data_IF_291800440968
#
_entry.id   IF_291800440968
#
_cell.length_a   1.000
_cell.length_b   1.000
_cell.length_c   1.000
_cell.angle_alpha   90.00
_cell.angle_beta   90.00
_cell.angle_gamma   90.00
#
_symmetry.space_group_name_H-M   'P 1'
#
loop_
_entity.id
_entity.type
_entity.pdbx_description
1 polymer ?
#
# COMPACT_ATOMS: atom_id res chain seq x y z
N UNK A 1 0.59 -5.73 -8.18
CA UNK A 1 -0.45 -5.07 -8.46
C UNK A 1 -1.46 -5.51 -7.97
N UNK A 2 -2.09 -7.21 -8.31
CA UNK A 2 -3.28 -7.54 -8.72
C UNK A 2 -3.91 -7.82 -7.00
N UNK A 3 -2.55 -8.35 -6.29
CA UNK A 3 -3.06 -8.57 -4.92
C UNK A 3 -3.36 -7.49 -4.15
N UNK A 4 -2.75 -5.90 -4.31
CA UNK A 4 -3.18 -4.67 -3.81
C UNK A 4 -4.73 -4.45 -3.87
N UNK A 5 -5.13 -4.71 -5.04
CA UNK A 5 -6.73 -4.57 -5.81
C UNK A 5 -7.25 -5.09 -5.57
N UNK A 6 -7.24 -6.19 -4.84
CA UNK A 6 -8.03 -7.21 -4.37
C UNK A 6 -8.48 -6.53 -2.61
N UNK A 7 -6.97 -6.29 -2.15
CA UNK A 7 -6.55 -5.87 -0.82
C UNK A 7 -7.77 -4.30 -0.97
N UNK A 8 -7.94 -3.71 -1.92
CA UNK A 8 -8.24 -2.64 -1.47
C UNK A 8 -10.39 -2.72 -1.96
N UNK A 9 -10.61 -3.79 -2.68
CA UNK A 9 -11.73 -4.21 -2.94
C UNK A 9 -12.65 -4.86 -1.69
N UNK A 10 -11.54 -5.78 -0.99
CA UNK A 10 -11.98 -6.09 0.25
C UNK A 10 -12.11 -5.13 1.19
N UNK A 11 -11.61 -3.73 1.45
CA UNK A 11 -11.32 -2.72 2.67
C UNK A 11 -13.11 -2.07 1.98
N UNK A 12 -13.17 -2.13 0.68
CA UNK A 12 -14.49 -1.68 0.08
C UNK A 12 -15.81 -2.38 0.95
N UNK A 13 -15.30 -3.64 0.89
CA UNK A 13 -16.79 -4.36 0.86
C UNK A 13 -17.07 -4.33 2.89
N UNK A 14 -15.93 -4.28 3.33
CA UNK A 14 -15.74 -3.87 4.60
C UNK A 14 -16.14 -2.51 5.44
N UNK A 15 -15.69 -1.33 4.50
CA UNK A 15 -15.69 0.04 5.32
C UNK A 15 -16.65 0.91 4.22
N UNK A 16 -17.08 0.09 3.43
CA UNK A 16 -17.85 1.16 2.58
C UNK A 16 -17.27 1.91 1.28
N UNK A 17 -17.46 3.56 1.59
CA UNK A 17 -16.64 4.28 0.76
C UNK A 17 -15.59 4.23 1.26
N UNK A 18 -14.23 4.06 1.21
CA UNK A 18 -12.66 4.52 1.32
C UNK A 18 -12.74 6.15 1.60
N UNK A 19 -12.32 6.52 2.76
CA UNK A 19 -12.17 8.38 2.49
C UNK A 19 -10.95 8.50 2.40
N UNK A 20 -9.36 7.82 3.59
CA UNK A 20 -8.49 8.17 3.04
C UNK A 20 -7.90 6.53 3.89
N UNK A 21 -6.51 6.08 2.64
CA UNK A 21 -5.72 5.12 3.80
C UNK A 21 -4.12 6.27 3.54
N UNK A 22 -3.96 5.91 4.81
CA UNK A 22 -2.37 6.43 5.06
C UNK A 22 -1.43 4.65 5.05
N UNK A 23 -1.15 4.86 4.20
CA UNK A 23 0.34 3.64 3.40
C UNK A 23 1.83 3.88 4.32
N UNK A 24 2.04 3.07 4.54
CA UNK A 24 3.45 2.88 5.16
C UNK A 24 4.18 1.78 4.05
N UNK A 25 5.24 2.40 2.98
CA UNK A 25 5.63 1.89 2.03
C UNK A 25 7.27 1.44 2.09
N UNK A 26 7.55 -0.08 2.21
CA UNK A 26 9.25 0.00 2.49
C UNK A 26 10.11 0.16 1.13
N UNK A 27 11.08 1.55 1.41
CA UNK A 27 11.63 2.09 0.68
C UNK A 27 11.99 0.74 -0.56
N UNK A 28 12.56 -0.59 0.06
CA UNK A 28 12.94 -1.55 -1.22
C UNK A 28 11.95 -2.09 -2.05
N UNK A 29 10.46 -2.42 -1.55
CA UNK A 29 9.54 -2.23 -2.63
C UNK A 29 9.46 -1.03 -3.52
N UNK A 30 9.50 0.24 -3.11
CA UNK A 30 9.45 1.13 -4.00
C UNK A 30 10.58 0.99 -4.89
N UNK A 31 12.02 0.44 -4.78
CA UNK A 31 13.15 0.74 -5.41
C UNK A 31 12.81 -0.20 -5.95
N UNK A 32 12.08 -1.42 -6.20
CA UNK A 32 11.85 -2.83 -6.74
C UNK A 32 11.16 -2.49 -7.81
N UNK A 33 10.02 -1.49 -7.40
CA UNK A 33 8.49 -1.40 -8.46
C UNK A 33 9.83 0.08 -9.53
N UNK A 34 10.35 0.87 -8.76
CA UNK A 34 11.47 1.72 -10.00
C UNK A 34 12.20 0.62 -10.89
N UNK A 35 13.15 0.09 -10.61
CA UNK A 35 13.73 -0.06 -11.07
C UNK A 35 12.96 -1.50 -12.12
N UNK A 36 11.90 -2.08 -11.87
CA UNK A 36 11.25 -2.76 -12.89
C UNK A 36 10.25 -1.99 -13.45
N UNK A 37 10.40 -0.88 -13.53
CA UNK A 37 9.54 0.29 -14.35
C UNK A 37 7.86 0.40 -14.21
N UNK A 38 7.53 -0.33 -13.11
CA UNK A 38 6.45 -0.72 -12.70
C UNK A 38 5.47 0.80 -11.74
N UNK A 39 6.66 1.56 -11.87
CA UNK A 39 5.57 3.09 -10.94
C UNK A 39 4.45 3.57 -11.47
N UNK A 40 4.15 3.67 -12.99
CA UNK A 40 2.90 4.31 -13.29
C UNK A 40 1.73 2.89 -12.76
N UNK A 41 2.10 1.52 -13.07
CA UNK A 41 0.72 0.36 -12.88
C UNK A 41 0.71 0.46 -10.96
N UNK A 42 1.59 1.13 -10.40
CA UNK A 42 1.51 1.08 -9.08
C UNK A 42 0.70 2.11 -8.63
N UNK A 43 1.08 3.59 -9.55
CA UNK A 43 0.38 5.01 -8.81
C UNK A 43 -1.19 4.59 -9.86
N UNK A 44 -1.23 3.83 -10.75
CA UNK A 44 -2.55 3.84 -11.15
C UNK A 44 -3.33 2.93 -10.22
N UNK A 45 -2.98 2.06 -9.56
CA UNK A 45 -3.47 1.42 -8.52
C UNK A 45 -3.76 2.23 -7.14
N UNK A 46 -3.41 2.97 -6.71
CA UNK A 46 -3.20 3.99 -5.78
C UNK A 46 -4.17 5.10 -5.93
N UNK A 47 -4.34 5.73 -7.50
CA UNK A 47 -5.17 6.57 -7.92
C UNK A 47 -6.43 6.20 -7.58
N UNK A 48 -7.08 4.79 -7.77
CA UNK A 48 -8.74 4.46 -7.57
C UNK A 48 -8.80 4.52 -5.96
N UNK A 49 -8.29 5.22 -5.09
CA UNK A 49 -8.19 5.58 -3.69
C UNK A 49 -7.51 6.99 -3.09
N UNK A 50 -8.13 7.60 -2.47
CA UNK A 50 -7.32 8.94 -1.58
C UNK A 50 -5.92 8.22 -0.50
N UNK A 51 -5.05 7.93 -1.57
CA UNK A 51 -3.92 7.63 -0.58
C UNK A 51 -2.79 8.62 -0.05
N UNK A 52 -2.07 8.61 1.14
CA UNK A 52 -1.14 9.60 1.49
C UNK A 52 -0.40 8.27 2.24
N UNK A 53 1.01 9.08 2.40
CA UNK A 53 2.13 8.14 3.16
C UNK A 53 2.93 8.92 3.22
N UNK A 54 4.19 7.74 3.10
CA UNK A 54 5.41 8.08 3.42
C UNK A 54 6.68 6.86 3.33
N UNK A 55 7.23 6.42 3.13
CA UNK A 55 8.15 5.11 2.83
C UNK A 55 8.75 5.14 4.17
N UNK A 56 9.13 3.96 4.60
CA UNK A 56 9.56 3.20 5.59
C UNK A 56 10.96 2.35 5.83
N UNK A 57 11.47 2.18 6.34
CA UNK A 57 12.39 0.92 6.08
C UNK A 57 12.09 -0.59 6.72
N UNK A 58 10.76 -0.77 6.14
CA UNK A 58 10.39 -1.90 6.64
C UNK A 58 9.24 -2.15 8.12
N UNK A 59 8.98 -2.71 8.23
CA UNK A 59 8.27 -3.34 9.52
C UNK A 59 9.04 -4.40 10.68
N UNK A 60 8.06 -4.00 11.94
CA UNK A 60 8.59 -4.73 12.76
C UNK A 60 7.54 -5.66 12.66
N UNK A 61 7.68 -6.97 13.44
CA UNK A 61 6.45 -8.19 13.69
C UNK A 61 7.28 -9.30 14.24
N UNK A 62 6.60 -9.23 16.07
CA UNK A 62 7.54 -10.22 16.52
C UNK A 62 8.95 -10.44 16.75
N UNK A 63 9.71 -8.89 16.96
CA UNK A 63 11.19 -9.08 17.04
C UNK A 63 12.29 -9.42 15.56
N UNK A 64 11.02 -9.90 14.71
CA UNK A 64 11.81 -9.79 12.94
C UNK A 64 11.41 -8.99 12.25
N UNK A 65 12.51 -8.18 11.34
CA UNK A 65 12.50 -7.32 10.33
C UNK A 65 12.00 -7.49 8.57
N UNK A 66 10.84 -7.32 8.95
CA UNK A 66 10.01 -7.92 7.90
C UNK A 66 10.35 -6.87 6.17
N UNK A 67 10.63 -7.26 5.37
CA UNK A 67 10.88 -6.48 3.96
C UNK A 67 10.13 -6.48 2.80
N UNK A 68 9.97 -5.44 2.24
CA UNK A 68 9.23 -5.29 0.61
C UNK A 68 7.43 -5.39 1.10
N UNK A 69 6.89 -4.73 2.28
CA UNK A 69 5.81 -4.87 2.82
C UNK A 69 4.96 -3.46 1.98
N UNK A 70 3.83 -3.24 2.46
CA UNK A 70 2.96 -2.43 2.46
C UNK A 70 2.26 -2.08 2.95
N UNK A 71 1.97 -1.77 4.34
CA UNK A 71 0.89 -1.83 5.28
C UNK A 71 0.70 -0.44 5.15
N UNK A 72 -1.21 -0.32 6.06
CA UNK A 72 -1.73 0.98 6.00
C UNK A 72 -3.10 0.99 6.55
N UNK A 73 -3.51 2.35 7.15
CA UNK A 73 -4.56 2.63 8.07
C UNK A 73 -5.46 2.66 7.26
N UNK A 74 -7.16 2.43 6.97
CA UNK A 74 -8.03 2.39 5.99
C UNK A 74 -8.93 3.15 6.52
N UNK A 75 -9.78 4.21 6.31
CA UNK A 75 -10.79 5.29 6.88
C UNK A 75 -11.91 5.31 5.93
N UNK A 76 -13.09 4.53 6.89
CA UNK A 76 -14.19 4.72 5.90
C UNK A 76 -15.24 5.67 6.38
N UNK A 77 -16.45 5.26 5.94
CA UNK A 77 -17.90 6.41 5.80
C UNK A 77 -18.58 5.18 7.00
#
# INVERSE_FOLDING_TARGET
TKNLENTFDLLKKQLGEISVIIAFDCILRRLEVEQNNLVNNMNEVFSKVNVIGFSTYGEQCNSVHVNQTLTGLAFGY
#
